data_IF_856432166681
#
_entry.id   IF_856432166681
#
_cell.length_a   1.000
_cell.length_b   1.000
_cell.length_c   1.000
_cell.angle_alpha   90.00
_cell.angle_beta   90.00
_cell.angle_gamma   90.00
#
_symmetry.space_group_name_H-M   'P 1'
#
loop_
_entity.id
_entity.type
_entity.pdbx_description
1 polymer ?
#
# COMPACT_ATOMS: atom_id res chain seq x y z
N UNK A 1 6.37 23.22 -9.28
CA UNK A 1 5.56 21.78 -8.40
C UNK A 1 4.83 22.07 -7.62
N UNK A 2 4.12 21.95 -7.05
CA UNK A 2 3.05 21.57 -5.46
C UNK A 2 3.88 20.40 -5.18
N UNK A 3 4.36 20.16 -4.05
CA UNK A 3 4.71 18.96 -3.16
C UNK A 3 3.33 17.85 -3.47
N UNK A 4 3.38 16.50 -3.45
CA UNK A 4 2.43 15.87 -3.13
C UNK A 4 2.10 15.64 -1.83
N UNK A 5 0.59 15.39 -1.74
CA UNK A 5 0.14 15.40 -0.36
C UNK A 5 0.00 14.03 -0.07
N UNK A 6 0.51 14.00 0.78
CA UNK A 6 1.49 12.54 1.61
C UNK A 6 -0.22 11.78 2.58
N UNK A 7 -0.38 10.77 2.02
CA UNK A 7 -1.29 9.86 2.96
C UNK A 7 -0.65 8.49 3.04
N UNK A 8 -1.77 8.13 3.68
CA UNK A 8 -1.99 6.76 4.74
C UNK A 8 -2.88 5.96 4.57
N UNK A 9 -2.79 4.88 4.42
CA UNK A 9 -4.19 3.36 4.03
C UNK A 9 -4.21 3.12 5.32
N UNK A 10 -5.33 3.16 6.03
CA UNK A 10 -5.40 2.48 7.16
C UNK A 10 -6.71 0.56 6.53
N UNK A 11 -6.38 -0.44 7.09
CA UNK A 11 -6.33 -1.63 6.29
C UNK A 11 -5.93 -1.69 4.80
N UNK A 12 -4.83 -1.49 4.94
CA UNK A 12 -3.81 -1.63 3.75
C UNK A 12 -3.90 -2.66 2.86
N UNK A 13 -3.99 -4.00 3.91
CA UNK A 13 -4.03 -5.44 3.37
C UNK A 13 -5.34 -6.26 2.55
N UNK A 14 -6.68 -5.87 3.02
CA UNK A 14 -7.57 -5.58 3.29
C UNK A 14 -8.09 -5.58 1.33
N UNK A 15 -8.95 -5.92 0.64
CA UNK A 15 -9.33 -6.26 -0.83
C UNK A 15 -8.98 -4.56 -1.41
N UNK A 16 -10.02 -3.62 -0.73
CA UNK A 16 -9.89 -2.42 -0.80
C UNK A 16 -8.69 -1.84 -0.53
N UNK A 17 -8.08 -1.41 0.38
CA UNK A 17 -6.71 -1.12 0.49
C UNK A 17 -5.96 -1.99 -0.64
N UNK A 18 -5.74 -2.81 -0.80
CA UNK A 18 -4.74 -3.16 -2.05
C UNK A 18 -5.41 -2.57 -3.62
N UNK A 19 -6.46 -2.32 -3.85
CA UNK A 19 -7.27 -1.48 -4.84
C UNK A 19 -6.30 0.17 -4.83
N UNK A 20 -6.17 0.59 -3.26
CA UNK A 20 -6.02 1.85 -3.38
C UNK A 20 -4.82 2.02 -3.29
N UNK A 21 -3.45 1.16 -2.87
CA UNK A 21 -2.25 0.93 -3.59
C UNK A 21 -2.23 1.01 -4.59
N UNK A 22 -2.94 0.12 -5.45
CA UNK A 22 -2.28 -0.09 -6.75
C UNK A 22 -2.70 1.55 -7.41
N UNK A 23 -4.17 2.43 -7.02
CA UNK A 23 -4.52 3.44 -7.45
C UNK A 23 -3.62 4.54 -6.93
N UNK A 24 -2.82 4.33 -5.73
CA UNK A 24 -1.37 5.57 -5.98
C UNK A 24 -0.45 5.47 -6.08
N UNK A 25 0.04 4.21 -7.22
CA UNK A 25 1.21 4.12 -8.14
C UNK A 25 1.29 5.28 -9.11
N UNK A 26 2.01 5.70 -9.25
CA UNK A 26 2.94 7.38 -9.58
C UNK A 26 1.44 8.30 -9.87
N UNK A 27 0.48 8.18 -8.84
CA UNK A 27 -0.66 9.41 -8.58
C UNK A 27 -0.10 10.93 -8.44
N UNK A 28 -0.34 11.61 -9.31
CA UNK A 28 0.21 13.40 -9.59
C UNK A 28 -0.43 14.18 -8.51
N UNK A 29 -0.97 13.50 -7.85
CA UNK A 29 -0.85 14.20 -6.13
C UNK A 29 -0.82 14.27 -5.10
N UNK A 30 -1.10 12.69 -4.94
CA UNK A 30 -0.95 11.90 -3.76
C UNK A 30 0.69 10.93 -3.85
N UNK A 31 0.98 11.03 -2.24
CA UNK A 31 2.46 10.14 -2.22
C UNK A 31 1.92 9.05 -1.24
N UNK A 32 2.07 8.34 -1.05
CA UNK A 32 1.23 7.10 -0.32
C UNK A 32 2.63 7.00 0.52
N UNK A 33 2.53 7.20 2.11
CA UNK A 33 3.84 6.92 3.07
C UNK A 33 3.58 6.53 4.35
N UNK A 34 2.23 5.95 4.10
CA UNK A 34 1.87 4.67 5.60
C UNK A 34 1.22 3.55 5.51
N UNK A 35 1.25 2.64 5.71
CA UNK A 35 0.57 1.83 5.55
C UNK A 35 0.14 1.28 6.99
N UNK A 36 -1.11 1.14 6.91
CA UNK A 36 -1.66 0.79 8.77
C UNK A 36 -2.72 -1.17 8.14
N UNK A 37 -2.20 -1.89 8.69
CA UNK A 37 -2.88 -3.06 9.17
C UNK A 37 -3.49 -3.55 10.11
N UNK A 38 -3.77 -4.83 10.47
CA UNK A 38 -4.14 -5.64 11.64
C UNK A 38 -2.79 -6.15 12.55
N UNK A 39 -2.54 -6.11 13.69
CA UNK A 39 -1.72 -6.30 14.61
C UNK A 39 -0.96 -7.55 14.44
N UNK A 40 -1.44 -8.63 13.72
CA UNK A 40 -0.71 -9.99 13.07
C UNK A 40 0.62 -8.95 11.60
N UNK A 41 -0.26 -7.95 11.26
CA UNK A 41 1.14 -7.39 10.11
C UNK A 41 1.80 -6.61 10.43
N UNK A 42 1.47 -5.89 12.07
CA UNK A 42 2.81 -4.67 12.09
C UNK A 42 4.08 -5.50 12.02
N UNK A 43 4.93 -4.32 12.07
CA UNK A 43 6.59 -5.17 11.94
C UNK A 43 6.93 -5.73 10.81
N UNK A 44 5.95 -6.02 9.65
CA UNK A 44 5.98 -7.05 8.50
C UNK A 44 6.56 -6.13 7.59
N UNK A 45 6.71 -6.35 6.44
CA UNK A 45 7.06 -5.47 5.37
C UNK A 45 5.45 -5.65 4.27
N UNK A 46 5.22 -5.08 3.47
CA UNK A 46 3.75 -4.95 2.94
C UNK A 46 3.83 -6.52 1.95
N UNK A 47 4.91 -6.92 1.39
CA UNK A 47 5.08 -8.02 0.62
C UNK A 47 4.91 -9.43 1.60
N UNK A 48 5.48 -9.34 2.88
CA UNK A 48 5.65 -10.25 3.51
C UNK A 48 3.58 -10.46 4.26
N UNK A 49 3.02 -9.37 4.21
CA UNK A 49 1.79 -9.11 5.04
C UNK A 49 1.16 -9.55 4.10
N UNK A 50 0.67 -9.27 2.60
CA UNK A 50 -0.36 -9.57 1.86
C UNK A 50 0.43 -10.17 0.83
N UNK A 51 1.16 -10.84 0.82
CA UNK A 51 2.10 -11.24 -0.81
C UNK A 51 0.78 -12.25 -1.37
N UNK A 52 0.78 -13.28 -0.37
CA UNK A 52 0.14 -14.58 -0.59
C UNK A 52 -1.54 -14.64 -0.35
N UNK A 53 -2.03 -13.26 -0.33
CA UNK A 53 -3.17 -12.62 -0.35
C UNK A 53 -3.53 -11.66 -1.15
N UNK A 54 -2.50 -11.60 -1.89
CA UNK A 54 -2.60 -10.24 -2.94
C UNK A 54 -3.82 -10.46 -4.24
N UNK A 55 -4.82 -10.03 -4.26
CA UNK A 55 -5.97 -9.92 -5.17
C UNK A 55 -6.09 -9.20 -6.43
N UNK A 56 -5.77 -7.99 -6.35
CA UNK A 56 -5.04 -7.54 -7.23
C UNK A 56 -4.83 -8.47 -9.00
N UNK A 57 -5.77 -7.81 -10.18
CA UNK A 57 -4.96 -8.61 -11.30
C UNK A 57 -3.63 -7.73 -11.78
N UNK A 58 -3.27 -6.66 -11.66
CA UNK A 58 -2.07 -5.79 -11.35
C UNK A 58 -0.93 -6.82 -10.58
N UNK A 59 0.65 -6.74 -10.69
CA UNK A 59 1.37 -6.86 -10.00
C UNK A 59 1.17 -6.11 -8.59
N UNK A 60 1.69 -6.55 -7.50
CA UNK A 60 1.93 -5.48 -6.51
C UNK A 60 3.07 -4.55 -6.64
N UNK A 61 2.43 -2.82 -6.81
CA UNK A 61 3.69 -2.17 -7.00
C UNK A 61 5.21 -2.20 -6.07
N UNK A 62 6.15 -2.12 -7.17
CA UNK A 62 7.50 -1.82 -6.42
C UNK A 62 7.56 -1.22 -5.25
N UNK A 63 6.93 0.45 -4.71
CA UNK A 63 7.11 1.25 -4.24
C UNK A 63 6.36 1.16 -2.77
N UNK A 64 5.51 -0.18 -2.94
CA UNK A 64 5.19 0.08 -1.64
C UNK A 64 5.60 -2.24 -0.68
N UNK A 65 6.34 -2.52 -1.86
CA UNK A 65 6.68 -4.07 -1.08
C UNK A 65 7.27 -3.86 0.74
N UNK A 66 8.15 -2.73 0.27
CA UNK A 66 9.58 -2.88 1.78
C UNK A 66 9.15 -1.83 2.82
N UNK A 67 7.90 -1.16 2.34
CA UNK A 67 7.07 -0.64 3.22
C UNK A 67 6.65 -1.53 4.58
N UNK A 68 7.43 -1.11 5.92
CA UNK A 68 6.47 -1.15 7.18
C UNK A 68 5.58 -0.72 7.81
#
# INVERSE_FOLDING_TARGET
MSEKIKVGILGATGMVGQRFVTLLENHPWFELVTLAASAHSAGKTYEEAVGGRWKMETPMPEFVKNMV
#
